data_IF_703302435254
#
_entry.id   IF_703302435254
#
_cell.length_a   1.000
_cell.length_b   1.000
_cell.length_c   1.000
_cell.angle_alpha   90.00
_cell.angle_beta   90.00
_cell.angle_gamma   90.00
#
_symmetry.space_group_name_H-M   'P 1'
#
loop_
_entity.id
_entity.type
_entity.pdbx_description
1 polymer ?
#
# COMPACT_ATOMS: atom_id res chain seq x y z
N UNK A 1 12.92 -60.54 -39.00
CA UNK A 1 11.60 -60.12 -39.29
C UNK A 1 11.61 -58.79 -37.86
N UNK A 2 11.63 -57.59 -38.33
CA UNK A 2 11.60 -56.36 -37.08
C UNK A 2 10.09 -56.04 -37.34
N UNK A 3 9.33 -56.16 -36.33
CA UNK A 3 8.10 -55.81 -35.78
C UNK A 3 8.35 -53.99 -35.29
N UNK A 4 8.25 -53.00 -35.91
CA UNK A 4 8.53 -51.20 -35.29
C UNK A 4 6.75 -51.28 -35.27
N UNK A 5 6.57 -51.73 -33.40
CA UNK A 5 5.73 -51.14 -32.90
C UNK A 5 5.41 -49.48 -32.49
N UNK A 6 5.13 -48.61 -33.30
CA UNK A 6 4.75 -47.67 -33.66
C UNK A 6 4.45 -46.97 -31.95
N UNK A 7 5.58 -45.75 -31.31
CA UNK A 7 4.85 -45.42 -29.63
C UNK A 7 4.27 -44.45 -30.46
N UNK A 8 2.74 -44.16 -30.50
CA UNK A 8 2.30 -42.98 -30.95
C UNK A 8 1.84 -42.09 -29.26
N UNK A 9 2.53 -41.13 -28.96
CA UNK A 9 2.35 -40.55 -27.97
C UNK A 9 0.94 -39.47 -27.99
N UNK A 10 0.25 -39.65 -26.66
CA UNK A 10 -1.12 -38.89 -26.73
C UNK A 10 -0.80 -37.38 -26.94
N UNK A 11 -1.31 -37.16 -27.67
CA UNK A 11 -1.30 -34.74 -27.86
C UNK A 11 -2.18 -34.32 -26.91
N UNK A 12 -1.31 -34.04 -25.41
CA UNK A 12 -2.25 -32.97 -24.76
C UNK A 12 -3.00 -31.94 -25.38
N UNK A 13 -4.23 -32.23 -25.48
CA UNK A 13 -4.57 -31.07 -26.17
C UNK A 13 -4.79 -29.73 -25.14
N UNK A 14 -4.09 -28.90 -25.45
CA UNK A 14 -3.93 -27.62 -24.85
C UNK A 14 -5.37 -27.00 -25.00
N UNK A 15 -5.94 -26.75 -23.46
CA UNK A 15 -6.85 -26.57 -23.30
C UNK A 15 -6.54 -24.71 -23.21
N UNK A 16 -7.56 -24.21 -24.04
CA UNK A 16 -7.68 -22.20 -23.75
C UNK A 16 -8.13 -21.89 -22.74
N UNK A 17 -8.42 -20.33 -22.51
CA UNK A 17 -9.26 -19.71 -21.64
C UNK A 17 -10.30 -19.63 -22.71
N UNK A 18 -11.42 -19.77 -22.21
CA UNK A 18 -12.90 -19.57 -23.00
C UNK A 18 -12.87 -17.85 -22.59
N UNK A 19 -13.77 -17.71 -23.28
CA UNK A 19 -14.18 -15.49 -23.33
C UNK A 19 -15.04 -15.36 -21.97
N UNK A 20 -15.89 -16.48 -21.67
CA UNK A 20 -16.55 -16.71 -20.60
C UNK A 20 -16.01 -16.17 -19.40
N UNK A 21 -14.81 -17.12 -19.00
CA UNK A 21 -13.64 -17.21 -18.03
C UNK A 21 -13.12 -15.36 -17.62
N UNK A 22 -12.53 -15.41 -18.83
CA UNK A 22 -12.21 -14.13 -18.59
C UNK A 22 -12.74 -12.82 -18.09
N UNK A 23 -14.22 -13.24 -18.85
CA UNK A 23 -15.14 -12.13 -18.82
C UNK A 23 -15.62 -11.79 -17.42
N UNK A 24 -15.84 -13.04 -16.42
CA UNK A 24 -16.34 -13.03 -14.98
C UNK A 24 -14.92 -12.29 -14.22
N UNK A 25 -13.67 -12.89 -14.72
CA UNK A 25 -13.04 -12.11 -14.10
C UNK A 25 -12.41 -10.76 -14.03
N UNK A 26 -12.86 -10.15 -15.21
CA UNK A 26 -12.41 -8.70 -14.59
C UNK A 26 -13.88 -8.56 -14.36
N UNK A 27 -14.99 -8.86 -14.47
CA UNK A 27 -16.27 -8.28 -13.46
C UNK A 27 -16.15 -7.93 -12.44
N UNK A 28 -15.35 -9.42 -12.37
CA UNK A 28 -15.25 -9.88 -10.35
C UNK A 28 -14.35 -8.50 -10.05
N UNK A 29 -12.85 -8.47 -10.54
CA UNK A 29 -11.66 -7.24 -10.32
C UNK A 29 -12.72 -5.54 -10.54
N UNK A 30 -13.43 -5.71 -11.40
CA UNK A 30 -14.60 -4.09 -11.60
C UNK A 30 -15.00 -3.89 -10.59
N UNK A 31 -15.85 -4.29 -9.68
CA UNK A 31 -16.48 -4.55 -8.49
C UNK A 31 -15.82 -4.89 -6.97
N UNK A 32 -14.58 -5.00 -7.31
CA UNK A 32 -13.81 -5.05 -6.00
C UNK A 32 -13.22 -3.41 -6.21
N UNK A 33 -12.85 -2.70 -7.36
CA UNK A 33 -12.28 -2.05 -7.58
C UNK A 33 -13.31 -0.78 -7.25
N UNK A 34 -14.36 -1.21 -7.90
CA UNK A 34 -15.88 -0.18 -7.72
C UNK A 34 -15.76 0.56 -5.97
N UNK A 35 -15.39 -0.46 -5.25
CA UNK A 35 -15.91 -0.05 -4.00
C UNK A 35 -14.72 0.11 -2.70
N UNK A 36 -13.30 -0.19 -3.59
CA UNK A 36 -12.01 0.56 -2.94
C UNK A 36 -11.83 1.93 -3.52
N UNK A 37 -12.22 2.19 -4.66
CA UNK A 37 -11.93 3.63 -5.32
C UNK A 37 -12.11 4.67 -4.01
N UNK A 38 -13.85 4.76 -3.53
CA UNK A 38 -14.33 5.64 -2.82
C UNK A 38 -13.24 6.26 -1.47
N UNK A 39 -13.56 4.67 -0.90
CA UNK A 39 -12.54 4.58 0.52
C UNK A 39 -11.00 5.34 0.34
N UNK A 40 -10.26 5.38 -0.71
CA UNK A 40 -9.11 5.61 -1.10
C UNK A 40 -9.02 7.17 -0.73
N UNK A 41 -9.82 7.79 -1.63
CA UNK A 41 -9.84 9.15 -1.23
C UNK A 41 -10.17 10.37 -0.07
N UNK A 42 -10.42 9.33 1.17
CA UNK A 42 -10.95 9.68 2.49
C UNK A 42 -9.49 9.89 2.99
N UNK A 43 -8.82 8.61 3.09
CA UNK A 43 -7.57 7.85 3.42
C UNK A 43 -6.29 8.39 3.29
N UNK A 44 -6.57 9.02 2.37
CA UNK A 44 -5.17 9.61 2.00
C UNK A 44 -5.04 10.88 2.85
N UNK A 45 -6.54 11.88 3.11
CA UNK A 45 -6.19 13.01 3.40
C UNK A 45 -5.86 12.97 5.11
N UNK A 46 -6.94 12.15 5.58
CA UNK A 46 -6.90 11.45 6.74
C UNK A 46 -5.29 11.22 7.55
N UNK A 47 -4.83 10.57 6.51
CA UNK A 47 -3.26 10.18 6.36
C UNK A 47 -2.60 11.57 6.65
N UNK A 48 -2.49 12.23 6.60
CA UNK A 48 -1.78 13.63 6.13
C UNK A 48 -2.31 14.28 7.31
N UNK A 49 -3.51 14.42 7.71
CA UNK A 49 -3.84 15.18 8.87
C UNK A 49 -3.13 14.25 10.43
N UNK A 50 -3.46 12.97 10.51
CA UNK A 50 -2.99 11.68 11.13
C UNK A 50 -1.54 12.38 11.52
N UNK A 51 -0.25 12.16 9.92
CA UNK A 51 0.95 12.42 9.73
C UNK A 51 1.09 13.73 10.90
N UNK A 52 0.77 15.44 10.42
CA UNK A 52 0.95 16.50 11.15
C UNK A 52 0.15 16.63 12.36
N UNK A 53 -0.62 16.16 12.78
CA UNK A 53 -1.21 15.91 14.03
C UNK A 53 0.06 14.91 15.10
N UNK A 54 0.42 14.13 14.36
CA UNK A 54 1.88 13.19 15.28
C UNK A 54 2.83 14.22 15.22
N UNK A 55 3.30 14.67 14.50
CA UNK A 55 4.81 15.90 14.90
C UNK A 55 4.58 16.43 15.73
N UNK A 56 3.06 17.66 15.35
CA UNK A 56 3.12 18.42 16.26
C UNK A 56 2.97 17.90 17.87
N UNK A 57 2.15 16.72 18.09
CA UNK A 57 2.69 16.22 19.53
C UNK A 57 3.66 15.58 19.66
N UNK A 58 4.43 15.39 19.04
CA UNK A 58 6.28 15.09 19.44
C UNK A 58 6.67 16.10 19.50
N UNK A 59 6.58 17.32 18.76
CA UNK A 59 7.07 18.57 19.27
C UNK A 59 6.54 19.04 20.79
N UNK A 60 5.29 18.71 20.81
CA UNK A 60 4.41 19.06 22.43
C UNK A 60 5.62 18.94 23.42
N UNK A 61 5.75 16.91 23.56
CA UNK A 61 6.50 16.32 23.83
C UNK A 61 7.84 16.91 24.72
N UNK A 62 8.61 17.19 22.96
CA UNK A 62 9.45 17.57 22.80
C UNK A 62 10.07 19.00 24.07
N UNK A 63 8.86 20.02 23.88
CA UNK A 63 8.98 21.32 24.82
C UNK A 63 8.37 21.02 26.10
N UNK A 64 7.51 20.29 26.43
CA UNK A 64 7.27 19.36 27.63
C UNK A 64 8.94 18.86 28.32
N UNK A 65 9.29 18.14 27.97
CA UNK A 65 10.33 17.48 28.15
C UNK A 65 12.07 18.02 28.25
N UNK A 66 12.05 19.42 27.88
CA UNK A 66 12.39 20.44 27.74
C UNK A 66 12.78 21.13 28.71
N UNK A 67 11.18 21.82 29.48
CA UNK A 67 11.16 22.16 30.13
C UNK A 67 11.15 21.68 31.57
N UNK A 68 10.89 20.35 31.57
CA UNK A 68 11.46 19.70 32.73
C UNK A 68 12.37 19.64 32.85
N UNK A 69 13.57 19.58 32.39
CA UNK A 69 14.69 19.14 32.04
C UNK A 69 15.45 20.57 32.56
N UNK A 70 15.15 21.86 32.11
CA UNK A 70 15.97 23.27 32.39
C UNK A 70 14.85 24.15 33.09
N UNK A 71 13.97 23.89 33.95
CA UNK A 71 12.80 24.67 34.20
C UNK A 71 12.49 26.23 33.32
N UNK A 72 12.72 26.12 32.06
CA UNK A 72 12.53 27.25 31.43
C UNK A 72 11.93 26.44 29.81
N UNK A 73 11.56 27.02 29.41
CA UNK A 73 11.21 26.70 27.65
C UNK A 73 12.36 27.32 26.60
N UNK A 74 12.04 26.41 25.50
CA UNK A 74 13.16 26.75 24.31
C UNK A 74 13.30 28.36 24.02
N UNK A 75 14.69 28.27 23.63
CA UNK A 75 14.43 30.20 23.08
C UNK A 75 13.97 30.23 21.72
N UNK A 76 13.34 31.23 21.25
CA UNK A 76 12.72 31.20 20.10
C UNK A 76 13.21 31.74 18.35
N UNK A 77 14.84 32.28 19.32
CA UNK A 77 15.42 32.42 18.08
C UNK A 77 16.82 31.74 18.91
N UNK A 78 17.80 31.33 17.97
CA UNK A 78 19.32 30.75 18.25
C UNK A 78 20.16 31.66 17.34
N UNK A 79 20.20 32.53 17.81
CA UNK A 79 21.73 33.46 17.71
C UNK A 79 22.91 32.86 17.39
N UNK A 80 23.72 32.54 16.65
CA UNK A 80 25.16 31.78 16.91
C UNK A 80 25.86 33.02 16.16
N UNK A 81 26.84 33.35 17.52
CA UNK A 81 27.31 34.33 16.83
C UNK A 81 28.87 33.63 15.90
N UNK A 82 28.51 34.34 14.69
CA UNK A 82 29.75 34.02 13.57
C UNK A 82 31.36 34.55 13.76
#
# INVERSE_FOLDING_TARGET
MKLNHQITSPRHSRHGFSLIELLVVIVIIGILMALILPALNGARIRARITQVSTEITQLDQALVSFENRFKSLPPSSLTIPT
#
